data_IF_821616162012
#
_entry.id   IF_821616162012
#
_cell.length_a   1.000
_cell.length_b   1.000
_cell.length_c   1.000
_cell.angle_alpha   90.00
_cell.angle_beta   90.00
_cell.angle_gamma   90.00
#
_symmetry.space_group_name_H-M   'P 1'
#
loop_
_entity.id
_entity.type
_entity.pdbx_description
1 polymer ?
#
# COMPACT_ATOMS: atom_id res chain seq x y z
N UNK A 1 -23.95 1.67 13.12
CA UNK A 1 -22.36 1.77 12.69
C UNK A 1 -22.45 0.47 12.20
N UNK A 2 -21.63 0.62 11.05
CA UNK A 2 -21.08 -1.05 10.65
C UNK A 2 -19.67 -1.05 11.30
N UNK A 3 -19.02 -1.73 11.42
CA UNK A 3 -17.67 -2.49 12.17
C UNK A 3 -16.70 -3.57 11.39
N UNK A 4 -16.43 -3.28 10.41
CA UNK A 4 -15.48 -4.14 9.49
C UNK A 4 -14.43 -4.51 9.92
N UNK A 5 -14.37 -5.84 9.71
CA UNK A 5 -12.37 -6.43 10.13
C UNK A 5 -11.31 -5.87 9.11
N UNK A 6 -12.04 -5.40 7.83
CA UNK A 6 -10.69 -4.81 6.96
C UNK A 6 -11.73 -4.10 6.06
N UNK A 7 -10.76 -2.74 5.03
CA UNK A 7 -11.93 -1.95 4.26
C UNK A 7 -10.47 -1.89 3.27
N UNK A 8 -10.60 -2.24 2.38
CA UNK A 8 -9.64 -1.98 0.94
C UNK A 8 -10.46 -1.57 -0.02
N UNK A 9 -9.38 -0.08 -0.73
CA UNK A 9 -10.24 0.17 -2.13
C UNK A 9 -9.33 0.00 -3.04
N UNK A 10 -9.56 -0.43 -3.96
CA UNK A 10 -8.86 -0.45 -5.49
C UNK A 10 -8.99 0.42 -6.22
N UNK A 11 -8.34 1.33 -6.93
CA UNK A 11 -8.11 2.09 -8.24
C UNK A 11 -8.83 1.08 -9.48
N UNK A 12 -9.17 1.71 -10.48
CA UNK A 12 -9.80 1.06 -11.56
C UNK A 12 -8.75 0.02 -12.18
N UNK A 13 -7.42 0.73 -12.31
CA UNK A 13 -6.63 -0.17 -12.89
C UNK A 13 -6.08 -1.29 -12.44
N UNK A 14 -6.54 -1.78 -10.65
CA UNK A 14 -5.86 -2.52 -9.84
C UNK A 14 -7.20 -3.61 -9.72
N UNK A 15 -8.41 -3.14 -9.91
CA UNK A 15 -9.69 -3.48 -9.91
C UNK A 15 -9.93 -5.08 -11.28
N UNK A 16 -9.52 -4.05 -12.07
CA UNK A 16 -9.02 -4.83 -13.29
C UNK A 16 -8.75 -6.32 -13.38
N UNK A 17 -6.76 -6.08 -12.44
CA UNK A 17 -6.36 -7.47 -12.77
C UNK A 17 -7.43 -8.00 -11.00
N UNK A 18 -8.13 -7.75 -10.44
CA UNK A 18 -9.14 -8.58 -9.97
C UNK A 18 -10.31 -9.19 -9.97
N UNK A 19 -10.19 -8.48 -11.32
CA UNK A 19 -11.66 -9.30 -12.23
C UNK A 19 -12.49 -7.71 -11.59
N UNK A 20 -12.62 -7.03 -11.42
CA UNK A 20 -13.65 -5.99 -11.06
C UNK A 20 -13.69 -4.98 -11.99
N UNK A 21 -14.21 -3.75 -11.91
CA UNK A 21 -14.22 -2.85 -12.72
C UNK A 21 -14.24 -1.30 -11.96
N UNK A 22 -13.85 -0.39 -12.30
CA UNK A 22 -14.07 1.03 -12.00
C UNK A 22 -13.60 0.87 -10.49
N UNK A 23 -13.71 2.11 -9.70
CA UNK A 23 -13.04 1.81 -8.32
C UNK A 23 -13.88 1.07 -7.52
N UNK A 24 -13.67 -0.04 -7.02
CA UNK A 24 -13.33 -1.20 -5.99
C UNK A 24 -13.99 -0.92 -4.95
N UNK A 25 -14.61 -1.02 -3.84
CA UNK A 25 -14.51 -1.21 -2.04
C UNK A 25 -14.80 -2.73 -1.52
N UNK A 26 -13.84 -2.94 -1.13
CA UNK A 26 -13.73 -4.14 -0.68
C UNK A 26 -13.90 -4.14 1.06
N UNK A 27 -14.81 -5.03 1.37
CA UNK A 27 -14.94 -4.60 2.84
C UNK A 27 -15.30 -6.20 3.68
N UNK A 28 -14.49 -6.70 4.52
CA UNK A 28 -14.49 -7.64 5.45
C UNK A 28 -15.71 -7.40 6.64
N UNK A 29 -16.45 -8.03 6.56
CA UNK A 29 -17.31 -8.12 7.89
C UNK A 29 -16.85 -9.48 8.91
N UNK A 30 -17.23 -9.88 9.94
CA UNK A 30 -17.26 -10.66 10.86
C UNK A 30 -17.75 -10.44 12.08
N UNK A 31 -18.57 -11.59 12.83
CA UNK A 31 -19.45 -11.38 13.54
C UNK A 31 -20.81 -12.59 13.43
N UNK A 32 -21.59 -11.85 14.39
CA UNK A 32 -22.91 -12.77 14.24
C UNK A 32 -23.99 -12.42 13.53
N UNK A 33 -25.17 -13.58 13.22
CA UNK A 33 -26.09 -13.14 11.88
C UNK A 33 -26.42 -11.81 11.95
N UNK A 34 -26.72 -11.41 13.15
CA UNK A 34 -27.51 -9.93 12.96
C UNK A 34 -26.86 -8.97 12.38
N UNK A 35 -25.39 -9.16 12.66
CA UNK A 35 -24.22 -8.15 12.48
C UNK A 35 -24.44 -8.00 10.18
N UNK A 36 -23.95 -9.91 9.84
CA UNK A 36 -23.92 -9.93 8.67
C UNK A 36 -25.47 -9.34 8.15
N UNK A 37 -26.83 -9.97 8.60
CA UNK A 37 -27.88 -9.03 8.29
C UNK A 37 -27.66 -7.68 8.08
N UNK A 38 -26.77 -6.74 9.11
CA UNK A 38 -26.69 -5.13 8.99
C UNK A 38 -26.33 -4.74 7.86
N UNK A 39 -25.02 -5.96 7.56
CA UNK A 39 -24.10 -5.41 6.15
C UNK A 39 -25.15 -5.48 4.80
N UNK A 40 -25.88 -6.46 4.63
CA UNK A 40 -26.58 -6.44 3.61
C UNK A 40 -27.54 -5.68 3.75
N UNK A 41 -28.34 -4.99 4.25
CA UNK A 41 -29.61 -4.16 4.67
C UNK A 41 -28.55 -2.86 4.33
N UNK A 42 -27.54 -1.90 5.13
CA UNK A 42 -27.30 -0.97 4.52
C UNK A 42 -26.48 -0.64 3.27
N UNK A 43 -26.07 -1.86 2.81
CA UNK A 43 -25.12 -2.19 1.29
C UNK A 43 -25.87 -2.81 1.07
N UNK A 44 -27.22 -2.83 0.23
CA UNK A 44 -27.84 -3.77 -0.79
C UNK A 44 -27.55 -3.72 -2.38
N UNK A 45 -26.88 -2.79 -2.58
CA UNK A 45 -26.01 -2.70 -3.92
C UNK A 45 -25.10 -3.64 -3.69
N UNK A 46 -24.05 -4.05 -2.62
CA UNK A 46 -22.72 -4.45 -2.82
C UNK A 46 -23.08 -6.36 -3.08
N UNK A 47 -22.14 -6.60 -3.76
CA UNK A 47 -21.84 -7.69 -4.71
C UNK A 47 -21.14 -8.74 -3.09
N UNK A 48 -21.64 -9.57 -2.81
CA UNK A 48 -21.50 -11.04 -1.23
C UNK A 48 -20.84 -11.67 -2.02
N UNK A 49 -19.27 -11.85 -1.23
CA UNK A 49 -18.49 -13.05 -1.77
C UNK A 49 -18.33 -13.82 -0.29
N UNK A 50 -18.86 -15.14 -0.16
CA UNK A 50 -18.95 -16.15 0.98
C UNK A 50 -17.79 -17.20 0.16
N UNK A 51 -17.46 -17.95 1.12
CA UNK A 51 -16.38 -19.11 0.93
C UNK A 51 -15.18 -19.37 0.53
N UNK A 52 -15.13 -19.38 -0.55
CA UNK A 52 -13.91 -19.91 -1.87
C UNK A 52 -13.78 -18.57 -2.57
N UNK A 53 -14.69 -18.08 -3.06
CA UNK A 53 -14.81 -16.63 -3.85
C UNK A 53 -14.32 -15.71 -2.71
N UNK A 54 -14.43 -15.97 -1.58
CA UNK A 54 -14.10 -14.82 -0.44
C UNK A 54 -12.53 -14.58 -0.27
N UNK A 55 -12.29 -15.98 0.25
CA UNK A 55 -11.18 -16.75 0.38
C UNK A 55 -9.95 -15.96 -0.81
N UNK A 56 -10.23 -16.43 -1.58
CA UNK A 56 -9.58 -16.54 -3.32
C UNK A 56 -9.68 -14.79 -3.81
N UNK A 57 -10.80 -13.82 -3.29
CA UNK A 57 -10.37 -12.01 -3.57
C UNK A 57 -9.39 -12.32 -2.63
N UNK A 58 -9.59 -12.46 -0.95
CA UNK A 58 -9.14 -11.36 -0.44
C UNK A 58 -7.45 -12.09 0.15
N UNK A 59 -7.02 -13.61 -0.82
CA UNK A 59 -5.79 -13.93 -1.19
C UNK A 59 -4.87 -12.71 -2.41
N UNK A 60 -5.60 -12.60 -3.37
CA UNK A 60 -5.22 -12.02 -4.53
C UNK A 60 -4.79 -10.16 -3.53
N UNK A 61 -6.00 -10.06 -2.99
CA UNK A 61 -5.79 -8.22 -2.57
C UNK A 61 -4.71 -8.28 -1.50
N UNK A 62 -4.12 -9.13 -0.68
CA UNK A 62 -3.12 -9.34 0.25
C UNK A 62 -1.92 -9.95 -0.56
N UNK A 63 -2.09 -10.78 -1.85
CA UNK A 63 -1.06 -11.18 -2.48
C UNK A 63 -1.02 -9.55 -3.79
N UNK A 64 -1.39 -9.05 -3.61
CA UNK A 64 -1.32 -7.72 -4.65
C UNK A 64 0.25 -7.48 -5.28
N UNK A 65 0.66 -6.94 -4.66
CA UNK A 65 1.40 -6.27 -4.78
C UNK A 65 3.04 -7.01 -5.28
N UNK A 66 3.17 -8.23 -4.41
CA UNK A 66 3.69 -9.39 -5.27
C UNK A 66 3.94 -10.25 -6.39
N UNK A 67 2.29 -10.60 -7.00
CA UNK A 67 1.84 -10.88 -8.05
C UNK A 67 2.08 -9.75 -8.65
N UNK A 68 1.85 -8.56 -8.94
CA UNK A 68 2.44 -7.44 -9.96
C UNK A 68 3.93 -7.57 -10.05
N UNK A 69 4.32 -7.47 -9.19
CA UNK A 69 5.99 -7.42 -9.39
C UNK A 69 6.68 -9.03 -10.04
N UNK A 70 6.25 -9.80 -10.05
CA UNK A 70 6.29 -11.10 -10.50
C UNK A 70 6.22 -11.14 -11.86
N UNK A 71 5.16 -10.37 -12.47
CA UNK A 71 4.84 -9.47 -13.64
C UNK A 71 5.80 -8.84 -14.21
N UNK A 72 6.20 -8.04 -13.49
CA UNK A 72 6.67 -6.97 -13.73
C UNK A 72 8.52 -6.84 -13.33
N UNK A 73 9.08 -7.38 -13.80
CA UNK A 73 10.76 -7.36 -13.22
C UNK A 73 11.60 -6.20 -12.85
N UNK A 74 11.24 -5.36 -13.58
CA UNK A 74 11.44 -4.10 -13.86
C UNK A 74 11.10 -2.76 -13.01
N UNK A 75 9.68 -3.71 -12.29
CA UNK A 75 8.76 -2.74 -11.59
C UNK A 75 8.80 -2.54 -10.47
N UNK A 76 7.73 -1.77 -9.44
CA UNK A 76 8.40 -1.15 -8.26
C UNK A 76 6.84 -1.21 -7.37
N UNK A 77 7.01 -0.97 -6.21
CA UNK A 77 6.32 -0.57 -5.24
C UNK A 77 6.35 0.51 -4.41
N UNK A 78 5.33 1.81 -4.81
CA UNK A 78 5.75 2.64 -3.50
C UNK A 78 4.45 2.90 -2.60
N UNK A 79 5.39 3.22 -1.56
CA UNK A 79 3.91 3.10 -0.31
C UNK A 79 3.70 4.87 0.04
N UNK A 80 2.79 4.90 -0.15
CA UNK A 80 1.43 5.74 0.44
C UNK A 80 1.30 6.18 1.70
N UNK A 81 1.57 6.89 2.86
CA UNK A 81 0.72 7.16 4.26
C UNK A 81 -0.28 8.33 3.74
N UNK A 82 -1.54 8.56 4.09
CA UNK A 82 -1.99 9.49 4.16
C UNK A 82 -3.09 9.57 5.57
N UNK A 83 -3.84 11.12 5.75
CA UNK A 83 -5.07 10.79 6.18
C UNK A 83 -6.03 10.40 5.80
N UNK A 84 -7.44 9.66 5.96
CA UNK A 84 -8.64 9.31 5.51
C UNK A 84 -9.11 10.78 4.96
N UNK A 85 -9.08 12.15 5.27
CA UNK A 85 -9.16 13.15 4.25
C UNK A 85 -8.40 13.53 3.15
N UNK A 86 -7.01 12.93 3.67
CA UNK A 86 -5.85 12.92 2.35
C UNK A 86 -5.87 12.18 1.36
N UNK A 87 -6.78 11.02 1.34
CA UNK A 87 -6.34 10.12 0.42
C UNK A 87 -6.88 10.17 -1.11
N UNK A 88 -8.43 10.65 -1.03
CA UNK A 88 -8.72 11.39 -2.09
C UNK A 88 -7.96 12.20 -3.10
N UNK A 89 -7.61 13.42 -2.60
CA UNK A 89 -6.49 14.45 -3.49
C UNK A 89 -5.22 13.96 -4.02
N UNK A 90 -4.74 12.94 -3.05
CA UNK A 90 -3.57 12.18 -3.16
C UNK A 90 -3.80 11.00 -4.32
N UNK A 91 -5.01 10.82 -4.17
CA UNK A 91 -4.77 9.37 -5.05
C UNK A 91 -5.22 10.04 -6.77
N UNK A 92 -5.95 11.37 -6.38
CA UNK A 92 -6.82 11.43 -7.92
C UNK A 92 -6.08 11.81 -9.33
N UNK A 93 -4.91 12.15 -9.34
CA UNK A 93 -3.96 12.09 -10.10
C UNK A 93 -3.06 10.88 -10.37
N UNK A 94 -3.33 9.48 -9.87
CA UNK A 94 -2.45 8.37 -9.58
C UNK A 94 -3.13 7.72 -11.23
N UNK A 95 -2.62 7.12 -11.68
CA UNK A 95 -2.87 6.23 -13.27
C UNK A 95 -2.84 4.96 -12.90
N UNK A 96 -1.44 4.84 -12.25
CA UNK A 96 -1.32 3.15 -11.92
C UNK A 96 -2.23 2.23 -10.63
N UNK A 97 -1.78 0.88 -11.07
CA UNK A 97 -2.81 -0.07 -10.15
C UNK A 97 -2.11 0.65 -8.57
N UNK A 98 -3.40 0.90 -7.83
CA UNK A 98 -3.24 0.97 -6.06
C UNK A 98 -4.28 0.10 -5.67
N UNK A 99 -3.54 -0.41 -4.46
CA UNK A 99 -4.62 -0.78 -3.50
C UNK A 99 -4.06 -0.30 -1.95
N UNK A 100 -5.59 0.10 -1.78
CA UNK A 100 -5.30 1.46 -0.32
C UNK A 100 -5.96 0.24 0.54
N UNK A 101 -5.10 0.19 1.74
CA UNK A 101 -5.58 -0.17 2.92
C UNK A 101 -7.06 1.01 3.69
N UNK A 102 -8.11 0.91 3.29
CA UNK A 102 -8.66 2.12 3.35
C UNK A 102 -8.51 2.68 5.03
N UNK A 103 -8.91 1.97 5.52
CA UNK A 103 -8.88 1.41 7.12
C UNK A 103 -7.89 2.66 8.08
N UNK A 104 -6.91 2.50 7.51
CA UNK A 104 -5.45 3.43 8.08
C UNK A 104 -4.63 3.80 6.85
N UNK A 105 -5.73 4.55 5.58
CA UNK A 105 -5.00 5.09 5.05
C UNK A 105 -3.30 5.12 4.03
N UNK A 106 -2.87 3.93 4.20
CA UNK A 106 -2.12 3.37 3.42
C UNK A 106 -2.00 2.83 1.77
N UNK A 107 -1.51 3.51 1.23
CA UNK A 107 -1.87 2.98 -0.29
C UNK A 107 -0.15 2.27 -0.58
N UNK A 108 -0.91 1.35 -1.60
CA UNK A 108 0.14 0.93 -2.14
C UNK A 108 0.17 0.82 -3.71
N UNK A 109 0.74 1.49 -4.32
CA UNK A 109 1.34 1.96 -5.70
C UNK A 109 2.06 0.83 -6.69
N UNK A 110 1.44 0.56 -7.70
CA UNK A 110 2.01 -0.29 -8.36
C UNK A 110 2.64 0.19 -9.61
N UNK A 111 4.05 0.49 -9.95
CA UNK A 111 4.92 0.75 -11.22
C UNK A 111 4.93 0.17 -11.85
N UNK A 112 5.13 0.30 -13.57
CA UNK A 112 5.54 -1.23 -14.52
C UNK A 112 7.41 -0.57 -14.58
N UNK A 113 7.63 0.55 -14.14
CA UNK A 113 9.05 0.93 -14.08
C UNK A 113 9.45 1.98 -12.58
N UNK A 114 10.53 0.91 -12.28
CA UNK A 114 11.10 1.83 -11.15
C UNK A 114 11.62 3.26 -11.10
N UNK A 115 11.82 3.29 -12.24
CA UNK A 115 12.20 4.91 -12.09
C UNK A 115 10.65 5.84 -12.01
N UNK A 116 9.45 5.50 -12.55
CA UNK A 116 8.52 6.01 -12.52
C UNK A 116 7.81 5.98 -10.60
N UNK A 117 8.31 4.89 -9.90
CA UNK A 117 8.13 4.57 -8.74
C UNK A 117 8.86 6.42 -7.70
N UNK A 118 10.37 6.11 -8.32
CA UNK A 118 11.58 6.91 -7.93
C UNK A 118 10.66 8.19 -7.65
N UNK A 119 10.30 8.67 -9.27
CA UNK A 119 9.77 10.24 -9.37
C UNK A 119 8.57 10.32 -8.68
N UNK A 120 7.58 9.27 -8.75
CA UNK A 120 7.11 9.48 -7.54
C UNK A 120 6.54 10.00 -5.92
N UNK A 121 7.74 9.02 -5.73
CA UNK A 121 7.70 9.30 -4.11
C UNK A 121 8.64 10.58 -4.00
N UNK A 122 9.61 11.12 -4.76
CA UNK A 122 10.06 12.45 -4.73
C UNK A 122 9.09 13.79 -5.01
N UNK A 123 7.99 13.85 -6.18
CA UNK A 123 7.54 14.30 -6.25
C UNK A 123 6.41 14.45 -4.86
N UNK A 124 5.99 13.13 -4.37
CA UNK A 124 5.20 13.40 -2.88
C UNK A 124 5.73 13.93 -1.92
N UNK A 125 6.75 13.85 -1.84
CA UNK A 125 7.87 14.62 -0.35
C UNK A 125 7.74 16.00 -0.67
N UNK A 126 8.10 16.44 -2.14
CA UNK A 126 8.36 17.70 -2.67
C UNK A 126 6.52 18.47 -2.13
N UNK A 127 5.39 17.69 -2.25
CA UNK A 127 4.40 17.80 -1.91
C UNK A 127 3.96 17.75 -0.16
N UNK A 128 4.58 17.58 0.47
CA UNK A 128 5.28 16.80 1.80
C UNK A 128 4.21 16.05 2.46
N UNK A 129 3.38 14.71 1.34
CA UNK A 129 3.10 13.60 1.69
C UNK A 129 4.30 12.61 1.87
N UNK A 130 4.02 11.93 2.75
CA UNK A 130 4.98 10.73 3.16
C UNK A 130 4.78 9.26 2.65
N UNK A 131 5.78 9.49 1.51
CA UNK A 131 6.15 7.92 0.60
C UNK A 131 7.16 7.51 0.53
N UNK A 132 7.81 5.92 0.44
CA UNK A 132 8.57 5.40 0.38
C UNK A 132 8.49 4.37 -1.06
N UNK A 133 9.96 4.08 -1.52
CA UNK A 133 9.75 2.79 -2.15
C UNK A 133 10.07 1.66 -1.60
N UNK A 134 9.07 1.09 -1.61
CA UNK A 134 8.86 -0.14 -0.99
C UNK A 134 9.29 -1.49 -1.33
N UNK A 135 9.38 -1.64 -2.74
CA UNK A 135 9.70 -2.84 -3.51
C UNK A 135 10.30 -2.41 -5.09
N UNK A 136 10.86 -3.23 -5.14
CA UNK A 136 11.26 -2.95 -6.73
C UNK A 136 12.75 -3.92 -7.15
N UNK A 137 13.55 -3.09 -8.34
CA UNK A 137 14.69 -4.70 -8.63
C UNK A 137 15.83 -4.38 -7.38
N UNK A 138 17.24 -5.10 -7.73
CA UNK A 138 17.82 -5.51 -6.69
C UNK A 138 19.02 -4.35 -6.85
N UNK A 139 18.88 -3.79 -8.02
CA UNK A 139 19.95 -2.54 -8.24
C UNK A 139 19.33 -0.96 -7.42
N UNK A 140 18.25 -1.25 -6.75
CA UNK A 140 17.74 0.21 -6.13
C UNK A 140 18.55 0.56 -5.73
N UNK A 141 19.02 0.00 -4.91
CA UNK A 141 20.45 1.09 -3.64
C UNK A 141 20.51 1.67 -3.90
N UNK A 142 21.08 2.55 -5.72
CA UNK A 142 21.80 3.55 -5.67
C UNK A 142 20.54 4.83 -5.56
N UNK A 143 19.24 5.12 -5.53
CA UNK A 143 18.53 6.14 -5.41
C UNK A 143 17.87 5.92 -4.08
N UNK A 144 17.42 7.45 -3.87
CA UNK A 144 16.70 7.78 -2.93
C UNK A 144 15.30 7.14 -3.09
N UNK A 145 15.39 5.98 -2.24
CA UNK A 145 13.96 5.29 -2.14
C UNK A 145 12.89 6.11 -0.51
N UNK A 146 13.89 6.88 -0.07
CA UNK A 146 13.05 7.74 1.36
C UNK A 146 13.43 8.97 0.98
N UNK A 147 12.95 10.28 0.28
CA UNK A 147 13.26 11.60 0.57
C UNK A 147 13.69 12.46 1.84
N UNK A 148 12.59 11.91 2.59
CA UNK A 148 11.93 13.09 3.62
C UNK A 148 11.79 12.13 4.88
N UNK A 149 13.34 11.68 6.02
CA UNK A 149 12.96 10.98 6.62
C UNK A 149 12.72 11.84 7.57
N UNK A 150 11.77 11.80 8.42
CA UNK A 150 11.44 12.86 9.16
C UNK A 150 12.56 12.93 10.69
N UNK A 151 11.91 13.96 11.01
CA UNK A 151 12.81 14.26 12.38
C UNK A 151 13.70 13.13 13.67
N UNK A 152 13.12 12.49 13.83
CA UNK A 152 13.25 10.70 14.64
C UNK A 152 14.22 9.76 14.04
N UNK A 153 14.59 10.18 12.57
CA UNK A 153 15.76 9.46 11.60
C UNK A 153 16.90 9.63 12.49
N UNK A 154 17.33 11.00 13.27
CA UNK A 154 18.45 11.08 13.97
C UNK A 154 18.74 10.27 15.38
N UNK A 155 17.37 9.90 15.84
CA UNK A 155 17.13 8.94 16.88
C UNK A 155 17.09 8.01 16.71
N UNK A 156 16.61 7.34 15.74
CA UNK A 156 16.95 5.80 14.75
C UNK A 156 18.38 5.09 14.79
N UNK A 157 19.43 6.79 13.96
CA UNK A 157 20.76 6.37 13.90
C UNK A 157 21.48 6.07 15.47
N UNK A 158 21.12 7.01 15.89
CA UNK A 158 21.79 7.13 17.91
C UNK A 158 21.22 5.53 17.92
N UNK A 159 20.50 4.67 18.11
CA UNK A 159 19.96 3.48 18.40
C UNK A 159 21.04 2.57 17.98
N UNK A 160 20.73 2.33 16.19
CA UNK A 160 21.98 1.81 15.77
C UNK A 160 23.19 1.70 16.45
N UNK A 161 23.82 3.21 16.06
CA UNK A 161 25.50 3.08 16.61
C UNK A 161 25.19 2.62 18.47
N UNK A 162 24.41 2.60 19.04
CA UNK A 162 24.87 1.82 20.51
C UNK A 162 24.38 0.87 19.87
N UNK A 163 23.75 0.01 19.55
CA UNK A 163 23.44 -1.22 19.52
C UNK A 163 24.12 -2.09 18.59
N UNK A 164 24.56 -1.85 17.46
CA UNK A 164 25.40 -2.40 16.54
C UNK A 164 26.41 -1.64 16.33
N UNK A 165 27.27 -0.80 16.60
CA UNK A 165 29.17 0.13 16.65
C UNK A 165 29.47 -0.26 15.63
N UNK A 166 29.54 -1.88 15.17
CA UNK A 166 30.34 -2.12 14.26
C UNK A 166 29.51 -2.27 12.58
N UNK A 167 28.30 -1.68 12.64
CA UNK A 167 27.33 -1.73 11.45
C UNK A 167 27.51 -3.48 10.70
N UNK A 168 27.70 -4.65 11.62
CA UNK A 168 27.71 -5.91 11.29
C UNK A 168 26.08 -6.44 10.87
N UNK A 169 25.36 -5.66 11.81
CA UNK A 169 23.72 -6.49 11.53
C UNK A 169 23.02 -5.91 10.46
N UNK A 170 22.70 -6.20 9.38
CA UNK A 170 22.06 -5.99 8.37
C UNK A 170 22.39 -4.23 7.77
N UNK A 171 23.40 -4.17 7.31
CA UNK A 171 23.83 -3.35 6.28
C UNK A 171 23.38 -2.52 5.68
N UNK A 172 23.01 -1.59 5.42
CA UNK A 172 22.11 -0.81 4.46
C UNK A 172 20.52 -0.80 4.35
N UNK A 173 20.06 -1.13 5.49
CA UNK A 173 18.79 -0.96 6.35
C UNK A 173 18.31 0.46 5.87
N UNK A 174 16.51 0.34 6.19
CA UNK A 174 16.10 1.91 6.02
C UNK A 174 16.85 2.79 4.40
N UNK A 175 16.75 2.16 3.60
CA UNK A 175 16.82 2.72 2.26
C UNK A 175 18.07 3.16 2.13
N UNK A 176 19.31 2.35 2.34
CA UNK A 176 20.92 2.60 2.52
C UNK A 176 21.18 4.36 3.56
N UNK A 177 20.67 4.21 4.26
CA UNK A 177 20.43 5.21 5.73
C UNK A 177 21.33 4.58 6.79
N UNK A 178 21.11 3.71 7.13
CA UNK A 178 21.91 2.63 8.44
C UNK A 178 22.30 1.55 8.38
#
# INVERSE_FOLDING_TARGET
ILQPAAIDLMSPPASRLLGREGWTVAIAAAGNLAMMERYQRELPDASLLEGEAEQTFWNNVAGFTSAFLDSHPQGAVARLSTTHAALEPALASVATPVVTRAGNGVSYLCFDAFESAVAFVQDAAGRGLRAVVEAGPDDRANHTLWPNPGSDFAIMERIKRMLDPGNLLNPGRLFNRI
#
